data_IF_716499972595
#
_entry.id   IF_716499972595
#
_cell.length_a   1.000
_cell.length_b   1.000
_cell.length_c   1.000
_cell.angle_alpha   90.00
_cell.angle_beta   90.00
_cell.angle_gamma   90.00
#
_symmetry.space_group_name_H-M   'P 1'
#
loop_
_entity.id
_entity.type
_entity.pdbx_description
1 polymer ?
#
# COMPACT_ATOMS: atom_id res chain seq x y z
N UNK A 1 7.09 -9.05 10.90
CA UNK A 1 6.81 -7.56 11.56
C UNK A 1 5.44 -6.83 10.48
N UNK A 2 4.02 -6.85 11.39
CA UNK A 2 3.01 -6.17 10.50
C UNK A 2 3.25 -4.59 10.09
N UNK A 3 4.14 -4.08 10.67
CA UNK A 3 4.05 -2.49 10.50
C UNK A 3 3.44 -1.74 11.36
N UNK A 4 2.48 -2.55 12.13
CA UNK A 4 1.95 -1.52 13.07
C UNK A 4 1.94 -0.35 13.84
N UNK A 5 0.94 0.57 13.96
CA UNK A 5 1.54 1.87 15.20
C UNK A 5 0.83 1.69 16.46
N UNK A 6 1.16 1.21 17.17
CA UNK A 6 0.40 1.14 18.27
C UNK A 6 0.94 2.16 19.71
N UNK A 7 1.86 3.35 19.45
CA UNK A 7 2.41 4.04 19.93
C UNK A 7 2.61 5.80 19.56
N UNK A 8 0.90 5.96 19.10
CA UNK A 8 0.67 7.11 18.42
C UNK A 8 0.11 7.72 20.18
N UNK A 9 0.40 9.55 19.92
CA UNK A 9 0.31 10.17 21.01
C UNK A 9 -0.54 11.23 20.95
N UNK A 10 -1.06 12.15 21.82
CA UNK A 10 -1.53 13.23 21.79
C UNK A 10 -0.97 14.40 21.17
N UNK A 11 0.11 14.54 21.25
CA UNK A 11 1.23 15.42 20.97
C UNK A 11 1.50 14.84 18.93
N UNK A 12 1.49 14.15 18.37
CA UNK A 12 1.19 14.00 17.36
C UNK A 12 -0.44 14.10 16.57
N UNK A 13 -1.03 13.76 16.98
CA UNK A 13 -2.56 14.96 17.22
C UNK A 13 -2.40 16.13 16.74
N UNK A 14 -2.00 16.80 17.80
CA UNK A 14 -1.42 18.68 17.76
C UNK A 14 -0.57 18.83 16.75
N UNK A 15 0.48 18.26 16.36
CA UNK A 15 1.28 18.13 15.22
C UNK A 15 1.09 18.20 13.89
N UNK A 16 -0.38 17.35 13.86
CA UNK A 16 -1.08 17.22 12.70
C UNK A 16 -1.84 18.46 12.52
N UNK A 17 -2.31 19.13 13.40
CA UNK A 17 -3.23 20.28 13.52
C UNK A 17 -2.13 21.50 13.62
N UNK A 18 -1.45 21.84 13.82
CA UNK A 18 -0.44 22.84 13.51
C UNK A 18 0.24 22.32 12.15
N UNK A 19 0.30 21.51 11.74
CA UNK A 19 0.65 21.50 10.36
C UNK A 19 -0.68 22.11 9.18
N UNK A 20 -1.69 21.63 9.53
CA UNK A 20 -2.66 21.82 8.74
C UNK A 20 -3.53 23.45 8.82
N UNK A 21 -2.99 24.17 9.98
CA UNK A 21 -3.48 25.28 10.11
C UNK A 21 -2.38 26.54 9.66
N UNK A 22 -0.99 25.70 9.12
CA UNK A 22 -0.01 26.27 7.96
C UNK A 22 -1.15 26.69 6.86
N UNK A 23 -1.32 25.25 6.52
CA UNK A 23 -1.63 25.39 5.03
C UNK A 23 -0.29 24.77 4.00
N UNK A 24 -0.43 23.88 2.96
CA UNK A 24 0.28 23.25 2.60
C UNK A 24 1.18 24.52 1.84
N UNK A 25 0.69 25.56 1.17
CA UNK A 25 1.86 26.80 1.06
C UNK A 25 2.49 27.29 2.12
N UNK A 26 2.03 27.41 3.40
CA UNK A 26 3.01 27.70 4.36
C UNK A 26 3.63 26.96 4.94
N UNK A 27 3.79 25.83 4.91
CA UNK A 27 4.82 24.16 5.30
C UNK A 27 6.18 24.26 4.52
N UNK A 28 6.95 24.14 5.14
CA UNK A 28 8.60 23.88 4.16
C UNK A 28 8.46 22.30 3.81
N UNK A 29 9.44 22.72 2.81
CA UNK A 29 9.77 21.08 2.31
C UNK A 29 10.12 19.72 3.73
N UNK A 30 10.43 20.28 4.36
CA UNK A 30 10.68 19.39 5.52
C UNK A 30 9.08 19.21 6.35
N UNK A 31 8.32 20.02 6.47
CA UNK A 31 7.21 20.00 7.11
C UNK A 31 6.19 19.02 5.86
N UNK A 32 6.05 19.17 4.58
CA UNK A 32 5.56 18.76 3.70
C UNK A 32 5.95 17.30 3.57
N UNK A 33 7.10 17.12 3.82
CA UNK A 33 7.97 15.74 3.50
C UNK A 33 7.13 14.88 5.34
N UNK A 34 6.70 15.67 5.92
CA UNK A 34 6.01 15.15 7.30
C UNK A 34 4.95 14.48 7.13
N UNK A 35 4.64 15.81 6.77
CA UNK A 35 3.08 15.83 6.61
C UNK A 35 2.00 14.81 5.78
N UNK A 36 2.85 14.29 5.07
CA UNK A 36 3.29 13.06 3.37
C UNK A 36 3.49 12.17 4.13
N UNK A 37 4.33 12.03 5.46
CA UNK A 37 5.30 10.68 5.28
C UNK A 37 5.93 10.43 3.87
N UNK A 38 6.37 11.49 3.62
CA UNK A 38 7.23 11.07 1.96
C UNK A 38 8.10 10.36 1.95
N UNK A 39 8.58 8.93 1.85
CA UNK A 39 9.55 8.21 1.67
C UNK A 39 10.45 8.25 0.55
N UNK A 40 10.21 9.92 -0.24
CA UNK A 40 11.07 10.18 -1.18
C UNK A 40 12.65 10.61 -0.54
N UNK A 41 12.75 10.66 0.69
CA UNK A 41 13.99 11.07 1.26
C UNK A 41 14.88 9.85 2.29
N UNK A 42 14.06 8.48 2.17
CA UNK A 42 14.92 7.51 2.07
C UNK A 42 15.24 6.39 1.40
N UNK A 43 16.45 6.61 1.63
CA UNK A 43 17.32 5.69 0.10
C UNK A 43 16.76 4.07 1.01
N UNK A 44 16.73 3.51 -0.13
CA UNK A 44 16.03 1.84 0.29
C UNK A 44 14.42 1.51 0.69
N UNK A 45 13.97 2.77 0.74
CA UNK A 45 12.45 2.72 1.10
C UNK A 45 11.71 2.08 -0.27
N UNK A 46 10.67 1.20 0.23
CA UNK A 46 9.95 0.63 -0.80
C UNK A 46 8.85 1.55 -1.02
N UNK A 47 9.06 1.96 -2.42
CA UNK A 47 7.67 2.62 -3.04
C UNK A 47 6.67 1.92 -3.61
N UNK A 48 6.81 1.06 -3.99
CA UNK A 48 5.68 -0.06 -4.44
C UNK A 48 4.66 -0.54 -3.20
N UNK A 49 3.64 -0.23 -2.91
CA UNK A 49 1.83 -0.50 -2.76
C UNK A 49 1.95 -1.65 -3.29
N UNK A 50 1.16 -2.49 -2.22
CA UNK A 50 0.56 -3.81 -2.26
C UNK A 50 -0.46 -3.75 -3.77
N UNK A 51 -0.37 -2.94 -4.80
CA UNK A 51 -1.28 -2.74 -6.05
C UNK A 51 -2.34 -1.86 -5.53
N UNK A 52 -3.32 -1.09 -6.24
CA UNK A 52 -4.57 -0.89 -6.79
C UNK A 52 -5.25 -1.73 -7.62
N UNK A 53 -5.86 -2.30 -7.24
CA UNK A 53 -6.50 -2.96 -8.75
C UNK A 53 -7.65 -2.01 -9.21
N UNK A 54 -7.55 -1.68 -10.80
CA UNK A 54 -8.37 -1.02 -11.54
C UNK A 54 -9.45 -1.48 -12.74
N UNK A 55 -9.39 -3.11 -12.47
CA UNK A 55 -10.01 -4.01 -13.30
C UNK A 55 -10.88 -4.53 -12.99
N UNK A 56 -12.16 -4.65 -12.76
CA UNK A 56 -13.28 -5.90 -12.56
C UNK A 56 -12.45 -7.11 -12.92
N UNK A 57 -11.51 -7.44 -13.84
CA UNK A 57 -11.80 -8.79 -14.94
C UNK A 57 -10.35 -9.49 -13.49
N UNK A 58 -9.37 -8.81 -13.22
CA UNK A 58 -8.47 -9.00 -12.05
C UNK A 58 -8.93 -8.78 -10.66
N UNK A 59 -8.23 -9.73 -9.68
CA UNK A 59 -8.14 -9.90 -8.44
C UNK A 59 -6.77 -9.87 -7.39
N UNK A 60 -6.93 -8.44 -6.82
CA UNK A 60 -5.58 -8.62 -6.52
C UNK A 60 -5.47 -8.92 -4.55
N UNK A 61 -4.65 -10.12 -4.15
CA UNK A 61 -4.57 -10.34 -2.57
C UNK A 61 -2.84 -10.21 -2.62
N UNK A 62 -2.73 -9.53 -1.67
CA UNK A 62 -0.92 -9.25 -1.02
C UNK A 62 -0.93 -10.02 0.65
N UNK A 63 0.09 -11.13 0.27
CA UNK A 63 0.04 -12.22 0.97
C UNK A 63 1.76 -12.60 1.34
N UNK A 64 2.25 -12.19 2.51
CA UNK A 64 3.55 -13.01 2.93
C UNK A 64 4.62 -12.11 1.85
N UNK A 65 4.12 -10.71 1.81
CA UNK A 65 4.76 -9.78 0.97
C UNK A 65 4.94 -9.92 -0.36
N UNK A 66 4.07 -11.04 -1.14
CA UNK A 66 3.69 -11.05 -2.34
C UNK A 66 2.29 -10.61 -2.93
N UNK A 67 2.28 -10.19 -4.36
CA UNK A 67 1.41 -9.89 -4.89
C UNK A 67 0.39 -10.89 -5.45
N UNK A 68 -0.65 -11.48 -5.56
CA UNK A 68 -1.02 -12.15 -6.30
C UNK A 68 -2.14 -11.83 -6.74
N UNK A 69 -1.85 -11.89 -8.47
CA UNK A 69 -2.62 -11.83 -9.71
C UNK A 69 -3.70 -12.58 -9.84
N UNK A 70 -5.07 -12.82 -9.50
CA UNK A 70 -5.76 -13.66 -10.47
C UNK A 70 -6.61 -13.15 -11.51
N UNK A 71 -6.46 -13.68 -12.26
CA UNK A 71 -8.15 -13.81 -13.36
C UNK A 71 -9.31 -13.90 -13.52
N UNK A 72 -10.09 -12.80 -13.36
CA UNK A 72 -11.87 -13.74 -13.09
C UNK A 72 -12.13 -13.95 -13.90
N UNK A 73 -11.54 -13.74 -14.98
CA UNK A 73 -12.57 -14.01 -16.99
C UNK A 73 -11.00 -14.26 -17.92
N UNK A 74 -11.64 -15.28 -18.60
CA UNK A 74 -10.33 -15.52 -19.42
C UNK A 74 -10.41 -14.37 -20.39
N UNK A 75 -8.83 -14.31 -21.02
CA UNK A 75 -8.82 -13.18 -21.53
C UNK A 75 -8.15 -11.56 -20.75
N UNK A 76 -7.99 -12.26 -19.74
CA UNK A 76 -7.49 -11.36 -18.72
C UNK A 76 -5.99 -10.57 -18.90
N UNK A 77 -5.79 -9.70 -18.64
CA UNK A 77 -4.15 -9.10 -18.68
C UNK A 77 -3.59 -9.45 -17.02
N UNK A 78 -2.96 -10.35 -16.06
CA UNK A 78 -2.87 -10.01 -15.15
C UNK A 78 -1.77 -8.81 -14.64
N UNK A 79 -2.69 -8.08 -13.85
CA UNK A 79 -1.20 -6.66 -13.59
C UNK A 79 -1.45 -6.20 -11.86
N UNK A 80 -0.97 -5.91 -11.64
CA UNK A 80 -0.50 -5.00 -10.26
C UNK A 80 -0.54 -3.41 -10.73
N UNK A 81 -1.08 -2.65 -10.22
CA UNK A 81 -0.70 -1.12 -10.11
C UNK A 81 -0.18 -0.84 -8.68
N UNK A 82 0.66 0.19 -8.89
CA UNK A 82 0.80 0.99 -7.44
C UNK A 82 0.98 2.21 -8.02
N UNK A 83 0.00 3.29 -7.49
CA UNK A 83 0.24 4.69 -7.61
C UNK A 83 1.83 5.11 -6.25
N UNK A 84 2.16 5.87 -6.57
CA UNK A 84 3.52 6.06 -6.06
C UNK A 84 3.47 7.70 -5.74
N UNK A 85 2.44 8.40 -5.74
CA UNK A 85 2.01 9.94 -5.88
C UNK A 85 1.67 10.81 -7.01
N UNK A 86 1.58 11.99 -6.64
CA UNK A 86 1.50 12.88 -7.61
C UNK A 86 2.67 12.89 -8.48
N UNK A 87 2.55 13.54 -9.88
CA UNK A 87 3.36 13.21 -11.24
C UNK A 87 4.35 14.76 -11.33
N UNK A 88 4.22 15.84 -10.35
CA UNK A 88 4.83 16.45 -10.06
C UNK A 88 5.89 16.86 -9.10
N UNK A 89 5.70 15.63 -8.59
CA UNK A 89 6.74 15.58 -7.29
C UNK A 89 7.76 14.46 -7.78
N UNK A 90 7.47 13.97 -8.79
CA UNK A 90 8.69 12.82 -8.97
C UNK A 90 9.44 13.33 -10.62
N UNK A 91 9.31 14.63 -10.73
CA UNK A 91 10.04 15.39 -12.14
C UNK A 91 11.24 14.81 -12.36
N UNK A 92 12.03 14.21 -13.17
CA UNK A 92 13.42 14.28 -13.65
C UNK A 92 14.04 13.28 -12.44
N UNK A 93 13.13 12.32 -11.85
CA UNK A 93 13.69 11.49 -10.38
C UNK A 93 14.05 10.23 -11.47
N UNK A 94 15.30 9.28 -10.25
CA UNK A 94 15.49 7.91 -10.97
C UNK A 94 14.70 6.78 -9.87
N UNK A 95 14.25 6.27 -10.75
CA UNK A 95 13.99 5.12 -9.44
C UNK A 95 14.62 3.55 -9.71
N UNK A 96 15.12 3.02 -9.13
CA UNK A 96 15.09 1.74 -9.22
C UNK A 96 13.98 0.32 -8.96
N UNK A 97 13.92 -0.22 -9.92
CA UNK A 97 12.76 -1.47 -9.63
C UNK A 97 12.92 -2.82 -10.06
N UNK A 98 12.70 -3.60 -8.58
CA UNK A 98 12.86 -4.75 -9.22
C UNK A 98 11.75 -5.71 -8.23
N UNK A 99 12.29 -6.85 -8.75
CA UNK A 99 10.82 -7.94 -8.71
C UNK A 99 11.30 -8.98 -8.60
N UNK A 100 10.79 -10.61 -8.27
CA UNK A 100 11.17 -11.49 -8.53
C UNK A 100 9.44 -11.86 -8.84
N UNK A 101 9.30 -12.97 -9.91
CA UNK A 101 7.89 -13.59 -10.37
C UNK A 101 8.13 -15.13 -10.56
N UNK A 102 6.94 -15.45 -10.70
CA UNK A 102 6.30 -16.93 -11.30
C UNK A 102 6.49 -17.52 -12.31
N UNK A 103 6.42 -16.14 -13.33
CA UNK A 103 6.25 -15.93 -14.75
C UNK A 103 6.80 -15.25 -15.47
N UNK A 104 7.06 -14.70 -16.91
CA UNK A 104 7.22 -14.35 -17.51
C UNK A 104 6.49 -12.55 -17.14
N UNK A 105 6.94 -11.79 -17.16
CA UNK A 105 6.17 -10.96 -16.80
C UNK A 105 6.71 -9.06 -17.18
N UNK A 106 6.54 -8.19 -17.17
CA UNK A 106 6.56 -7.02 -17.93
C UNK A 106 6.36 -5.85 -16.99
N UNK A 107 6.92 -5.45 -15.90
CA UNK A 107 7.03 -4.17 -15.66
C UNK A 107 7.64 -2.59 -16.56
N UNK A 108 6.15 -1.80 -16.59
CA UNK A 108 6.29 -0.50 -16.76
C UNK A 108 6.06 0.74 -16.29
N UNK A 109 6.29 2.08 -15.86
CA UNK A 109 6.21 2.94 -15.43
C UNK A 109 5.07 3.84 -16.28
N UNK A 110 3.81 4.14 -15.61
CA UNK A 110 2.60 4.74 -16.19
C UNK A 110 2.96 6.29 -15.68
N UNK A 111 2.22 7.05 -16.36
CA UNK A 111 2.19 8.63 -16.07
C UNK A 111 0.20 8.40 -16.29
N UNK A 112 -0.67 8.45 -15.39
CA UNK A 112 -2.09 8.91 -15.02
C UNK A 112 -2.20 10.08 -14.79
N UNK A 113 -2.78 10.57 -15.68
CA UNK A 113 -3.60 12.04 -15.70
C UNK A 113 -5.01 12.52 -15.56
N UNK A 114 -5.52 11.36 -14.81
CA UNK A 114 -7.01 11.57 -14.35
C UNK A 114 -8.23 11.19 -15.44
N UNK A 115 -7.97 10.96 -16.44
CA UNK A 115 -9.07 10.98 -17.84
C UNK A 115 -8.26 9.29 -18.22
N UNK A 116 -7.30 8.95 -17.46
CA UNK A 116 -6.63 7.40 -17.96
C UNK A 116 -5.48 7.67 -17.54
N UNK A 117 -4.51 6.47 -18.29
CA UNK A 117 -2.96 6.06 -18.32
C UNK A 117 -3.03 5.74 -19.29
N UNK A 118 -1.89 6.82 -19.38
CA UNK A 118 -0.98 7.11 -20.50
C UNK A 118 0.78 6.01 -20.27
N UNK A 119 0.87 6.09 -21.63
CA UNK A 119 2.22 4.97 -22.30
C UNK A 119 3.40 5.95 -21.77
N UNK A 120 3.98 6.31 -20.88
CA UNK A 120 5.29 7.12 -21.14
C UNK A 120 6.22 6.76 -20.46
N UNK A 121 6.65 6.09 -21.87
CA UNK A 121 8.40 5.47 -21.94
C UNK A 121 8.96 4.88 -20.52
N UNK A 122 8.03 3.73 -20.11
CA UNK A 122 8.20 2.53 -19.22
C UNK A 122 9.40 1.90 -19.90
N UNK A 123 10.46 1.40 -19.31
CA UNK A 123 11.23 0.64 -20.31
C UNK A 123 11.38 -1.04 -19.83
N UNK A 124 10.72 -1.90 -20.35
CA UNK A 124 11.05 -2.85 -19.92
C UNK A 124 11.95 -4.24 -19.82
N UNK A 125 11.47 -4.88 -19.19
CA UNK A 125 11.77 -6.01 -18.50
C UNK A 125 11.99 -7.57 -18.60
N UNK A 126 13.00 -7.45 -18.60
CA UNK A 126 13.31 -9.26 -18.80
C UNK A 126 12.58 -10.16 -18.17
N UNK A 127 12.27 -11.47 -19.27
CA UNK A 127 11.86 -12.38 -18.63
C UNK A 127 12.46 -13.33 -17.88
N UNK A 128 11.90 -13.55 -16.44
CA UNK A 128 13.14 -14.25 -15.34
C UNK A 128 12.58 -14.08 -14.60
N UNK A 129 13.33 -15.01 -13.07
CA UNK A 129 13.05 -15.01 -11.51
C UNK A 129 13.17 -13.84 -10.85
N UNK A 130 14.06 -12.73 -11.85
CA UNK A 130 14.37 -11.55 -10.92
C UNK A 130 14.98 -10.62 -12.11
N UNK A 131 13.99 -9.18 -12.02
CA UNK A 131 14.28 -7.83 -12.24
C UNK A 131 15.18 -7.03 -11.54
N UNK A 132 16.10 -6.38 -11.66
CA UNK A 132 16.52 -4.76 -11.79
C UNK A 132 16.55 -4.06 -12.82
N UNK A 133 15.46 -2.76 -12.88
CA UNK A 133 16.26 -2.12 -13.76
C UNK A 133 15.80 -0.60 -12.81
N UNK A 134 16.52 0.54 -14.07
CA UNK A 134 16.95 2.18 -13.62
C UNK A 134 15.60 2.86 -13.97
N UNK A 135 15.15 3.44 -14.18
CA UNK A 135 13.92 4.38 -15.04
C UNK A 135 14.37 5.78 -14.27
N UNK A 136 13.76 6.43 -15.49
CA UNK A 136 13.88 8.30 -14.92
C UNK A 136 12.72 8.60 -15.30
N UNK A 137 11.84 8.47 -14.75
CA UNK A 137 11.09 9.85 -14.86
C UNK A 137 11.01 10.87 -15.66
N UNK A 138 10.69 11.18 -17.02
CA UNK A 138 10.40 12.40 -17.47
C UNK A 138 9.71 13.86 -17.11
N UNK A 139 9.75 15.00 -16.89
CA UNK A 139 9.06 16.26 -17.03
C UNK A 139 7.90 16.46 -17.80
N UNK A 140 6.68 15.14 -17.65
CA UNK A 140 5.63 15.66 -18.60
C UNK A 140 4.83 16.30 -18.03
N UNK A 141 4.31 17.34 -18.65
CA UNK A 141 3.38 18.57 -18.24
C UNK A 141 2.21 17.80 -18.36
N UNK A 142 0.86 18.15 -16.94
CA UNK A 142 -0.23 17.70 -17.68
C UNK A 142 -1.13 15.87 -16.84
N UNK A 143 0.54 15.79 -16.13
CA UNK A 143 0.03 14.25 -15.40
C UNK A 143 -0.21 14.49 -13.82
N UNK A 144 -1.19 13.61 -13.54
CA UNK A 144 -2.12 14.17 -11.64
C UNK A 144 -0.77 13.15 -11.03
N UNK A 145 -0.94 11.55 -11.73
CA UNK A 145 -0.35 10.77 -10.72
C UNK A 145 1.50 9.55 -11.67
N UNK A 146 2.03 9.64 -10.80
CA UNK A 146 2.63 8.61 -11.35
C UNK A 146 2.45 6.95 -10.25
N UNK A 147 2.18 6.35 -11.44
CA UNK A 147 2.14 4.49 -10.88
C UNK A 147 3.09 3.89 -11.84
N UNK A 148 3.49 2.65 -11.39
CA UNK A 148 4.19 1.80 -11.56
C UNK A 148 3.06 0.48 -11.53
N UNK A 149 3.43 -0.39 -12.76
CA UNK A 149 2.74 -1.60 -13.35
C UNK A 149 3.50 -3.18 -13.53
N UNK A 150 2.80 -3.83 -13.05
CA UNK A 150 3.67 -5.22 -13.17
C UNK A 150 2.40 -5.99 -13.63
N UNK A 151 2.75 -6.31 -15.21
CA UNK A 151 1.55 -7.14 -15.70
C UNK A 151 2.40 -8.05 -16.46
N UNK A 152 1.50 -9.12 -16.60
CA UNK A 152 1.91 -10.37 -17.68
C UNK A 152 2.00 -9.66 -18.84
N UNK A 153 3.07 -10.12 -20.03
CA UNK A 153 3.17 -10.01 -21.49
C UNK A 153 1.93 -10.09 -22.15
N UNK A 154 1.71 -9.34 -23.08
CA UNK A 154 0.61 -9.30 -24.19
C UNK A 154 0.71 -10.61 -25.14
N UNK A 155 1.53 -11.72 -24.96
CA UNK A 155 1.70 -13.00 -25.90
C UNK A 155 0.55 -13.74 -25.00
N UNK A 156 0.15 -13.37 -23.79
CA UNK A 156 -0.09 -14.38 -22.74
C UNK A 156 -1.68 -14.42 -22.26
N UNK A 157 -2.46 -14.28 -23.19
CA UNK A 157 -3.91 -14.95 -22.77
C UNK A 157 -4.60 -16.15 -21.41
N UNK A 158 -4.92 -15.31 -20.62
CA UNK A 158 -4.75 -15.98 -18.93
C UNK A 158 -5.97 -16.37 -18.98
N UNK A 159 -6.03 -17.69 -18.78
CA UNK A 159 -7.45 -18.41 -18.71
C UNK A 159 -7.98 -17.72 -16.82
N UNK A 160 -9.29 -18.07 -17.06
CA UNK A 160 -10.19 -17.81 -15.51
C UNK A 160 -9.37 -18.90 -14.13
N UNK A 161 -9.02 -18.10 -13.51
CA UNK A 161 -8.77 -18.67 -12.32
C UNK A 161 -7.42 -18.63 -12.23
N UNK A 162 -6.10 -18.55 -13.46
CA UNK A 162 -4.76 -18.50 -13.18
C UNK A 162 -4.48 -17.60 -12.25
N UNK A 163 -3.30 -17.69 -11.55
CA UNK A 163 -2.53 -16.75 -11.11
C UNK A 163 -1.33 -16.60 -11.37
N UNK A 164 -0.41 -15.30 -11.24
CA UNK A 164 0.53 -14.93 -11.04
C UNK A 164 1.06 -14.32 -9.59
N UNK A 165 2.02 -14.85 -9.09
CA UNK A 165 2.52 -14.16 -8.23
C UNK A 165 3.82 -13.21 -8.08
N UNK A 166 3.70 -12.12 -7.99
CA UNK A 166 5.01 -10.92 -7.95
C UNK A 166 5.64 -11.06 -6.17
N UNK A 167 6.90 -11.61 -6.34
CA UNK A 167 7.21 -11.51 -4.95
C UNK A 167 8.48 -10.61 -4.78
N UNK A 168 8.51 -10.19 -3.24
CA UNK A 168 9.72 -9.40 -3.38
C UNK A 168 9.79 -7.67 -4.53
N UNK A 169 8.47 -7.32 -4.58
CA UNK A 169 8.42 -5.97 -5.57
C UNK A 169 8.84 -5.07 -4.49
N UNK A 170 10.06 -4.06 -5.40
CA UNK A 170 10.55 -2.99 -4.70
C UNK A 170 10.76 -2.12 -5.76
N UNK A 171 10.09 -0.57 -5.68
CA UNK A 171 10.47 0.46 -6.13
C UNK A 171 11.16 1.33 -5.33
N UNK A 172 12.65 2.11 -5.36
CA UNK A 172 12.79 2.94 -5.02
C UNK A 172 13.81 4.03 -5.56
N UNK A 173 14.13 5.03 -4.77
CA UNK A 173 14.18 6.09 -5.13
C UNK A 173 16.01 6.07 -5.70
N UNK A 174 16.24 6.53 -6.78
CA UNK A 174 17.74 6.39 -7.23
C UNK A 174 18.14 5.40 -7.85
N UNK A 175 19.59 4.72 -7.92
CA UNK A 175 20.12 4.10 -8.83
C UNK A 175 20.34 3.06 -8.34
N UNK A 176 20.58 2.57 -7.17
CA UNK A 176 20.96 1.42 -6.33
C UNK A 176 20.40 0.55 -5.76
N UNK A 177 20.12 -0.56 -6.62
CA UNK A 177 19.12 -1.69 -5.41
C UNK A 177 19.80 -2.15 -4.45
N UNK A 178 18.91 -1.77 -3.12
CA UNK A 178 19.05 -2.22 -1.84
C UNK A 178 18.15 -3.71 -1.70
N UNK A 179 18.98 -3.89 -0.21
CA UNK A 179 17.97 -5.71 -0.48
C UNK A 179 16.52 -5.25 0.01
N UNK A 180 15.47 -6.42 -0.14
CA UNK A 180 14.04 -5.96 -0.58
C UNK A 180 13.68 -5.78 1.41
N UNK A 181 12.98 -4.59 1.52
CA UNK A 181 12.16 -4.31 2.65
C UNK A 181 10.51 -3.91 2.23
N UNK A 182 9.28 -4.87 2.80
CA UNK A 182 7.98 -4.69 2.41
C UNK A 182 7.64 -3.43 2.53
N UNK A 183 6.71 -3.54 1.31
CA UNK A 183 6.41 -1.74 1.63
C UNK A 183 5.31 -0.92 2.94
N UNK A 184 6.55 -0.51 3.51
CA UNK A 184 5.72 0.17 4.42
C UNK A 184 5.08 1.93 3.49
N UNK A 185 3.44 1.46 3.96
CA UNK A 185 2.74 2.94 3.84
C UNK A 185 3.31 3.88 4.81
N UNK A 186 3.72 5.51 3.87
CA UNK A 186 3.79 6.38 4.46
C UNK A 186 4.62 6.40 5.93
N UNK A 187 6.27 6.60 5.89
CA UNK A 187 6.42 6.95 7.40
C UNK A 187 5.67 7.06 8.05
N UNK A 188 6.22 6.43 9.36
CA UNK A 188 5.09 6.88 10.76
C UNK A 188 5.63 7.78 11.47
N UNK A 189 6.03 9.42 10.77
CA UNK A 189 6.00 10.88 11.11
C UNK A 189 5.45 11.43 12.54
N UNK A 190 5.29 12.47 12.73
CA UNK A 190 4.85 13.04 14.34
C UNK A 190 3.54 13.32 13.35
N UNK A 191 3.28 13.74 12.41
CA UNK A 191 2.58 14.12 11.75
C UNK A 191 1.51 13.14 11.12
N UNK A 192 1.89 12.26 10.50
CA UNK A 192 1.37 10.82 9.74
C UNK A 192 0.51 10.05 11.13
N UNK A 193 1.70 9.99 12.12
CA UNK A 193 1.04 9.34 13.14
C UNK A 193 -0.52 10.09 14.00
N UNK A 194 -0.21 11.32 13.45
CA UNK A 194 -1.86 12.35 14.23
C UNK A 194 -2.88 12.34 13.18
N UNK A 195 -3.33 11.45 11.92
CA UNK A 195 -4.17 11.56 11.19
C UNK A 195 -4.38 9.74 11.45
N UNK A 196 -5.62 9.51 10.76
CA UNK A 196 -6.41 8.43 10.97
C UNK A 196 -6.89 7.90 9.40
N UNK A 197 -5.73 7.57 8.23
CA UNK A 197 -6.47 7.59 6.73
C UNK A 197 -6.28 6.41 5.67
N UNK A 198 -6.46 6.49 4.80
CA UNK A 198 -6.68 5.44 4.03
C UNK A 198 -5.02 4.11 3.88
N UNK A 199 -3.88 5.16 4.26
CA UNK A 199 -2.85 4.60 4.48
C UNK A 199 -2.72 3.18 6.12
N UNK A 200 -3.76 3.56 7.04
CA UNK A 200 -4.00 3.02 8.02
C UNK A 200 -5.18 2.26 8.04
N UNK A 201 -6.06 2.41 7.38
CA UNK A 201 -7.00 1.16 6.94
C UNK A 201 -6.39 0.50 5.66
N UNK A 202 -5.57 0.55 5.04
CA UNK A 202 -4.57 -0.77 4.24
C UNK A 202 -3.81 -1.40 5.16
N UNK A 203 -3.51 -0.92 6.14
CA UNK A 203 -1.90 -1.51 6.98
C UNK A 203 -2.82 -2.40 7.72
N UNK A 204 -3.89 -2.01 8.67
CA UNK A 204 -4.98 -2.65 9.46
C UNK A 204 -5.49 -3.95 8.84
N UNK A 205 -5.91 -3.78 7.72
CA UNK A 205 -6.65 -4.73 7.04
C UNK A 205 -6.03 -6.17 6.21
N UNK A 206 -4.76 -5.25 6.09
CA UNK A 206 -3.36 -6.41 5.28
C UNK A 206 -3.27 -7.29 7.08
N UNK A 207 -3.07 -6.51 7.73
CA UNK A 207 -2.55 -7.43 9.69
C UNK A 207 -3.84 -8.41 9.66
N UNK A 208 -5.19 -7.61 9.24
CA UNK A 208 -6.20 -8.69 9.52
C UNK A 208 -6.36 -10.22 8.92
N UNK A 209 -6.20 -9.32 7.16
CA UNK A 209 -5.89 -10.71 5.95
C UNK A 209 -4.79 -11.58 6.79
N UNK A 210 -3.58 -10.95 6.78
CA UNK A 210 -2.82 -12.13 7.39
C UNK A 210 -3.01 -12.44 8.51
N UNK A 211 -3.43 -12.72 9.55
CA UNK A 211 -4.00 -13.15 10.23
C UNK A 211 -5.06 -13.98 10.36
N UNK A 212 -5.92 -13.97 9.54
CA UNK A 212 -7.16 -14.66 9.24
C UNK A 212 -6.90 -15.85 8.83
N UNK A 213 -6.08 -14.94 7.55
CA UNK A 213 -5.31 -16.53 6.75
C UNK A 213 -4.58 -17.61 7.86
N UNK A 214 -3.65 -17.35 8.31
CA UNK A 214 -3.12 -18.17 9.44
C UNK A 214 -4.17 -18.64 9.93
N UNK A 215 -5.12 -18.26 10.67
CA UNK A 215 -5.72 -18.42 11.88
C UNK A 215 -7.09 -19.12 11.05
N UNK A 216 -7.29 -18.95 9.93
CA UNK A 216 -8.28 -19.82 9.56
C UNK A 216 -10.08 -19.17 9.73
N UNK A 217 -9.77 -17.74 9.45
CA UNK A 217 -11.27 -17.03 9.79
C UNK A 217 -11.82 -16.44 8.84
N UNK A 218 -11.70 -17.02 7.92
CA UNK A 218 -11.92 -16.25 6.55
C UNK A 218 -12.46 -15.14 6.49
N UNK A 219 -12.18 -14.23 7.18
CA UNK A 219 -12.63 -12.44 7.15
C UNK A 219 -12.55 -12.10 5.47
N UNK A 220 -13.28 -10.96 5.41
CA UNK A 220 -13.48 -10.35 4.17
C UNK A 220 -12.83 -9.05 4.23
N UNK A 221 -11.36 -8.60 3.91
CA UNK A 221 -10.78 -7.45 4.17
C UNK A 221 -10.86 -6.82 2.59
N UNK A 222 -10.60 -5.09 2.48
CA UNK A 222 -10.10 -4.11 1.40
C UNK A 222 -9.12 -3.94 2.16
N UNK A 223 -8.22 -4.37 1.31
CA UNK A 223 -6.46 -3.27 1.59
C UNK A 223 -6.18 -2.09 0.17
N UNK A 224 -6.54 -2.18 -0.16
CA UNK A 224 -6.55 -1.53 -1.36
C UNK A 224 -7.47 0.00 -1.50
N UNK A 225 -7.68 0.61 0.02
CA UNK A 225 -8.26 1.91 0.21
C UNK A 225 -7.16 2.81 -0.88
N UNK A 226 -7.71 3.85 -1.36
CA UNK A 226 -7.27 5.20 -1.86
C UNK A 226 -7.51 6.20 -1.28
N UNK A 227 -6.64 7.87 -1.38
CA UNK A 227 -6.72 8.70 -0.77
C UNK A 227 -8.45 9.61 -1.15
N UNK A 228 -9.01 9.14 -2.24
CA UNK A 228 -9.93 9.26 -2.65
C UNK A 228 -11.22 8.70 -2.20
N UNK A 229 -10.89 7.41 -1.71
CA UNK A 229 -11.96 6.73 -1.27
C UNK A 229 -12.72 7.25 0.35
N UNK A 230 -14.52 7.41 0.18
CA UNK A 230 -15.07 7.22 1.53
C UNK A 230 -15.62 6.56 1.79
N UNK A 231 -14.76 6.15 2.89
CA UNK A 231 -15.22 4.69 4.13
C UNK A 231 -16.93 5.00 3.97
N UNK A 232 -18.20 3.86 3.72
CA UNK A 232 -19.19 4.26 3.95
C UNK A 232 -19.44 3.16 5.57
N UNK A 233 -20.17 3.76 5.93
CA UNK A 233 -20.99 3.13 7.37
C UNK A 233 -20.37 1.70 7.15
N UNK A 234 -20.89 0.46 6.57
CA UNK A 234 -21.00 -0.76 6.37
C UNK A 234 -19.27 -1.07 5.82
N UNK A 235 -18.55 -0.47 5.78
CA UNK A 235 -17.05 -0.79 5.90
C UNK A 235 -16.22 -0.33 6.98
N UNK A 236 -16.76 0.38 7.68
CA UNK A 236 -16.25 0.93 9.02
C UNK A 236 -16.85 -0.30 10.09
N UNK A 237 -17.75 -0.59 10.11
CA UNK A 237 -18.74 -2.08 11.12
C UNK A 237 -17.90 -3.19 10.41
N UNK A 238 -17.81 -3.31 9.06
CA UNK A 238 -17.14 -4.95 8.98
C UNK A 238 -15.87 -4.44 9.25
N UNK A 239 -14.96 -3.30 9.30
CA UNK A 239 -13.72 -3.04 9.78
C UNK A 239 -13.36 -3.84 11.04
N UNK A 240 -14.23 -2.86 11.69
CA UNK A 240 -14.48 -3.14 13.49
C UNK A 240 -14.69 -4.76 13.61
N UNK A 241 -15.85 -5.18 13.03
CA UNK A 241 -16.05 -5.92 12.85
C UNK A 241 -14.98 -7.18 12.96
N UNK A 242 -14.06 -7.20 11.83
CA UNK A 242 -12.99 -8.13 12.22
C UNK A 242 -11.82 -7.83 12.77
N UNK A 243 -11.79 -6.81 13.51
CA UNK A 243 -10.32 -6.73 14.47
C UNK A 243 -11.61 -7.28 15.65
N UNK A 244 -12.62 -7.18 15.76
CA UNK A 244 -13.36 -7.88 17.10
C UNK A 244 -13.39 -9.71 17.14
N UNK A 245 -13.26 -10.21 15.88
CA UNK A 245 -13.34 -11.77 15.60
C UNK A 245 -12.28 -12.17 16.31
N UNK A 246 -11.19 -11.47 15.95
CA UNK A 246 -9.49 -11.41 16.03
C UNK A 246 -9.37 -11.47 17.68
N UNK A 247 -9.74 -10.25 17.77
CA UNK A 247 -9.77 -10.17 19.51
C UNK A 247 -10.35 -11.11 19.99
N UNK A 248 -11.41 -12.26 19.82
CA UNK A 248 -12.10 -13.21 20.44
C UNK A 248 -11.15 -14.34 20.42
N UNK A 249 -11.33 -14.81 18.78
CA UNK A 249 -10.29 -15.43 19.02
C UNK A 249 -9.40 -16.19 19.59
N UNK A 250 -8.42 -14.77 19.62
CA UNK A 250 -6.94 -15.33 20.49
C UNK A 250 -6.94 -14.89 22.03
N UNK A 251 -8.63 -14.69 22.65
CA UNK A 251 -8.51 -14.43 23.96
C UNK A 251 -8.10 -12.72 24.47
N UNK A 252 -7.60 -12.17 23.55
CA UNK A 252 -7.39 -10.56 24.02
C UNK A 252 -7.89 -9.27 24.69
N UNK A 253 -7.53 -9.13 25.77
CA UNK A 253 -8.13 -8.09 26.68
C UNK A 253 -8.27 -6.85 26.22
N UNK A 254 -8.42 -6.24 25.32
CA UNK A 254 -8.18 -4.70 24.80
C UNK A 254 -9.18 -4.28 24.59
N UNK A 255 -9.35 -3.44 25.14
CA UNK A 255 -10.99 -2.22 24.96
C UNK A 255 -10.80 -1.87 22.95
N UNK A 256 -12.39 -2.15 22.07
CA UNK A 256 -11.84 -1.61 21.44
C UNK A 256 -13.29 -0.45 21.06
N UNK A 257 -13.44 0.51 20.30
CA UNK A 257 -14.64 1.36 19.81
C UNK A 257 -16.15 0.59 19.47
N UNK A 258 -16.57 0.87 19.52
CA UNK A 258 -17.89 0.38 19.30
C UNK A 258 -18.50 0.87 18.05
N UNK A 259 -17.91 1.73 17.32
CA UNK A 259 -18.05 2.52 16.29
C UNK A 259 -17.17 3.34 15.69
N UNK A 260 -16.49 4.18 14.86
CA UNK A 260 -15.58 4.43 14.40
C UNK A 260 -16.30 6.38 14.62
N UNK A 261 -17.26 6.45 15.04
CA UNK A 261 -17.48 8.04 15.32
C UNK A 261 -17.07 8.21 16.52
N UNK A 262 -16.66 9.76 17.25
CA UNK A 262 -15.43 9.78 17.67
C UNK A 262 -14.43 9.03 18.44
N UNK A 263 -13.51 8.54 16.97
CA UNK A 263 -12.24 7.84 17.02
C UNK A 263 -11.64 8.79 17.53
N UNK A 264 -10.62 7.96 18.48
CA UNK A 264 -9.78 8.50 19.18
C UNK A 264 -8.24 8.09 18.88
N UNK A 265 -7.04 8.41 19.03
CA UNK A 265 -5.88 7.83 18.78
C UNK A 265 -5.61 6.78 19.85
N UNK A 266 -6.32 6.75 20.43
CA UNK A 266 -6.12 5.46 21.44
C UNK A 266 -6.91 4.11 21.07
N UNK A 267 -7.88 4.65 21.02
CA UNK A 267 -8.53 3.54 19.59
C UNK A 267 -7.64 3.12 18.32
N UNK A 268 -6.85 3.93 17.88
CA UNK A 268 -6.41 3.84 16.90
C UNK A 268 -5.23 2.70 17.40
N UNK A 269 -4.37 2.78 18.53
CA UNK A 269 -3.73 2.04 19.09
C UNK A 269 -4.29 0.62 19.65
N UNK A 270 -5.21 0.86 20.30
CA UNK A 270 -6.05 -0.82 20.63
C UNK A 270 -6.15 -1.57 19.59
N UNK A 271 -7.02 -1.21 18.59
CA UNK A 271 -6.81 -1.40 17.18
C UNK A 271 -5.80 -2.49 16.40
N UNK A 272 -4.57 -1.37 16.62
CA UNK A 272 -3.40 -2.32 15.69
C UNK A 272 -2.78 -3.21 17.23
N UNK A 273 -2.72 -2.67 18.27
CA UNK A 273 -2.41 -3.47 19.59
C UNK A 273 -3.00 -5.22 19.54
N UNK A 274 -4.07 -5.06 19.22
CA UNK A 274 -4.99 -6.37 19.03
C UNK A 274 -4.27 -7.42 18.34
N UNK A 275 -4.17 -6.49 16.85
CA UNK A 275 -3.34 -7.73 15.67
C UNK A 275 -2.10 -7.77 16.09
N UNK A 276 -1.53 -7.00 16.57
CA UNK A 276 0.27 -7.23 16.91
C UNK A 276 0.13 -8.39 18.08
N UNK A 277 -0.54 -8.25 18.95
CA UNK A 277 -1.06 -9.55 20.00
C UNK A 277 -1.20 -11.26 19.20
N UNK A 278 -2.40 -10.92 18.24
CA UNK A 278 -2.62 -11.45 17.48
C UNK A 278 -1.90 -12.43 16.70
N UNK A 279 -1.22 -12.13 15.79
CA UNK A 279 -0.12 -11.77 15.35
C UNK A 279 1.09 -12.51 15.72
N UNK A 280 1.54 -12.11 17.29
CA UNK A 280 2.48 -12.67 17.62
C UNK A 280 2.20 -14.46 18.68
N UNK A 281 1.06 -14.55 18.60
CA UNK A 281 0.41 -15.29 19.33
C UNK A 281 0.36 -16.27 18.14
N UNK A 282 0.72 -16.22 16.65
CA UNK A 282 0.62 -17.12 15.11
C UNK A 282 1.97 -17.81 15.26
N UNK A 283 2.75 -16.93 15.88
CA UNK A 283 4.32 -16.57 15.50
C UNK A 283 5.38 -17.41 16.69
N UNK A 284 4.96 -18.21 17.97
CA UNK A 284 4.93 -18.67 18.89
C UNK A 284 5.04 -20.02 18.64
#
# INVERSE_FOLDING_TARGET
MLGLITDRTQRNVYRRKELLSKGWTGMTIEEKAEWEGNPLTAIGTNLFSCGTNYSSSVELKYRNKEIIATAKVAGSYLYAISIIGKAADYNNKIFTLSAEFTAPAKIEMFWHDGNGIDWAGGTLLATGSALVDTITYPNVNNREYLAAYLYVTQDAVVEAGKTITFGKVMLENGITKHEYVPYTEILATDATKGAYNYSDLNRVERAVEEISDRAGLNLITKTNWIMWDLPTETDMNRYLSNVTVIKEHFGINISLPTSMNNFTYEYANNIEMVLDRAYESLTK
#
